data_IF_522678442003
#
_entry.id   IF_522678442003
#
_cell.length_a   1.000
_cell.length_b   1.000
_cell.length_c   1.000
_cell.angle_alpha   90.00
_cell.angle_beta   90.00
_cell.angle_gamma   90.00
#
_symmetry.space_group_name_H-M   'P 1'
#
loop_
_entity.id
_entity.type
_entity.pdbx_description
1 polymer ?
#
# COMPACT_ATOMS: atom_id res chain seq x y z
N UNK A 1 -15.06 -10.99 -61.79
CA UNK A 1 -15.52 -10.03 -60.94
C UNK A 1 -15.65 -10.55 -59.56
N UNK A 2 -14.68 -10.84 -58.98
CA UNK A 2 -14.29 -11.03 -57.50
C UNK A 2 -13.68 -10.00 -56.29
N UNK A 3 -14.75 -10.35 -55.17
CA UNK A 3 -14.91 -8.98 -54.83
C UNK A 3 -13.55 -8.23 -53.72
N UNK A 4 -13.35 -7.28 -53.73
CA UNK A 4 -12.24 -7.35 -52.43
C UNK A 4 -12.11 -7.47 -50.68
N UNK A 5 -11.27 -8.24 -50.41
CA UNK A 5 -11.50 -8.53 -48.94
C UNK A 5 -10.65 -8.51 -48.20
N UNK A 6 -10.72 -7.88 -47.16
CA UNK A 6 -10.39 -6.98 -45.61
C UNK A 6 -8.79 -6.41 -45.89
N UNK A 7 -8.86 -4.81 -44.84
CA UNK A 7 -7.52 -4.16 -44.73
C UNK A 7 -7.37 -5.12 -43.78
N UNK A 8 -5.64 -4.94 -44.15
CA UNK A 8 -4.23 -5.81 -43.04
C UNK A 8 -4.75 -5.46 -41.66
N UNK A 9 -4.94 -6.00 -40.86
CA UNK A 9 -4.56 -5.28 -39.50
C UNK A 9 -3.34 -5.47 -39.38
N UNK A 10 -2.82 -4.40 -39.24
CA UNK A 10 -0.61 -4.42 -38.72
C UNK A 10 -0.47 -4.33 -37.67
N UNK A 11 0.11 -5.32 -37.36
CA UNK A 11 0.93 -5.78 -36.24
C UNK A 11 2.03 -4.97 -35.96
N UNK A 12 2.30 -4.96 -35.04
CA UNK A 12 4.13 -4.13 -34.39
C UNK A 12 3.57 -2.56 -33.95
N UNK A 13 2.86 -2.39 -32.87
CA UNK A 13 2.67 -0.95 -32.02
C UNK A 13 3.42 -1.37 -30.68
N UNK A 14 4.08 -2.34 -30.28
CA UNK A 14 4.25 -3.28 -29.09
C UNK A 14 4.86 -2.57 -27.62
N UNK A 15 5.30 -1.25 -28.20
CA UNK A 15 6.53 -0.48 -27.59
C UNK A 15 5.91 0.84 -27.09
N UNK A 16 4.60 1.38 -27.31
CA UNK A 16 4.71 2.71 -26.52
C UNK A 16 4.02 2.91 -24.50
N UNK A 17 4.27 1.73 -24.30
CA UNK A 17 4.46 1.46 -22.58
C UNK A 17 5.27 0.99 -21.92
N UNK A 18 6.33 0.77 -22.59
CA UNK A 18 8.04 0.96 -22.22
C UNK A 18 8.34 2.40 -21.60
N UNK A 19 7.81 2.75 -20.61
CA UNK A 19 8.59 3.46 -19.36
C UNK A 19 9.44 2.86 -19.15
N UNK A 20 10.91 3.74 -19.95
CA UNK A 20 12.50 3.75 -19.49
C UNK A 20 12.09 3.50 -17.65
N UNK A 21 11.69 2.37 -17.19
CA UNK A 21 12.37 2.57 -15.96
C UNK A 21 13.00 2.69 -14.98
N UNK A 22 14.24 3.68 -14.90
CA UNK A 22 15.71 3.02 -14.39
C UNK A 22 15.81 2.20 -13.27
N UNK A 23 16.05 1.06 -13.65
CA UNK A 23 16.45 -0.26 -12.71
C UNK A 23 17.32 -0.15 -11.50
N UNK A 24 17.06 0.91 -10.89
CA UNK A 24 17.72 1.55 -9.58
C UNK A 24 16.90 1.63 -9.07
N UNK A 25 15.78 0.75 -8.64
CA UNK A 25 14.81 0.61 -7.40
C UNK A 25 15.50 -0.56 -6.15
N UNK A 26 16.40 -0.05 -5.52
CA UNK A 26 17.14 -0.29 -4.37
C UNK A 26 16.10 -0.96 -3.06
N UNK A 27 15.95 -2.05 -2.78
CA UNK A 27 14.98 -1.84 -1.69
C UNK A 27 14.44 -0.71 -0.75
N UNK A 28 13.74 -0.31 -0.41
CA UNK A 28 13.62 0.74 0.53
C UNK A 28 14.23 0.31 1.82
N UNK A 29 14.97 0.67 2.62
CA UNK A 29 15.60 0.75 3.86
C UNK A 29 14.60 0.39 5.07
N UNK A 30 14.53 -0.68 5.41
CA UNK A 30 13.67 -0.48 6.67
C UNK A 30 13.34 0.19 7.84
N UNK A 31 14.03 1.33 8.02
CA UNK A 31 13.94 2.66 8.50
C UNK A 31 12.93 3.63 8.27
N UNK A 32 12.93 3.72 6.99
CA UNK A 32 11.86 3.98 6.37
C UNK A 32 10.56 3.96 5.98
N UNK A 33 10.40 2.65 6.61
CA UNK A 33 9.31 1.51 6.32
C UNK A 33 8.36 1.74 7.82
N UNK A 34 9.27 1.98 8.69
CA UNK A 34 8.60 2.04 10.44
C UNK A 34 8.26 3.15 10.31
N UNK A 35 7.11 3.39 11.39
CA UNK A 35 7.02 4.63 12.05
C UNK A 35 6.93 4.04 13.40
N UNK A 36 7.13 5.08 14.45
CA UNK A 36 7.22 5.16 16.06
C UNK A 36 6.28 6.46 16.45
N UNK A 37 5.96 6.36 17.25
CA UNK A 37 5.57 7.30 18.25
C UNK A 37 4.77 6.84 19.75
N UNK A 38 4.49 8.36 20.58
CA UNK A 38 3.53 8.03 21.73
C UNK A 38 2.58 8.35 21.38
N UNK A 39 1.65 7.98 22.10
CA UNK A 39 0.50 8.35 21.97
C UNK A 39 -0.29 8.39 23.53
N UNK A 40 -0.58 9.63 23.68
CA UNK A 40 -1.25 10.59 24.91
C UNK A 40 -2.92 10.38 24.81
N UNK A 41 -3.25 9.75 26.24
CA UNK A 41 -4.58 10.46 25.75
C UNK A 41 -4.92 10.80 27.19
N UNK A 42 -6.04 11.71 26.92
CA UNK A 42 -6.74 12.92 28.31
C UNK A 42 -7.68 11.90 28.71
N UNK A 43 -8.26 10.80 28.68
CA UNK A 43 -9.03 9.76 29.04
C UNK A 43 -8.57 8.95 30.22
N UNK A 44 -8.71 8.93 31.20
CA UNK A 44 -8.21 8.35 32.46
C UNK A 44 -8.61 7.19 32.58
N UNK A 45 -9.79 6.60 31.91
CA UNK A 45 -10.21 5.01 31.73
C UNK A 45 -9.28 4.77 30.41
N UNK A 46 -8.97 5.09 29.71
CA UNK A 46 -8.21 4.69 28.72
C UNK A 46 -6.21 4.40 28.71
N UNK A 47 -6.04 5.33 29.63
CA UNK A 47 -4.56 5.74 30.59
C UNK A 47 -4.47 4.12 31.39
N UNK A 48 -5.77 3.49 31.53
CA UNK A 48 -5.23 2.19 32.73
C UNK A 48 -5.38 1.16 31.66
N UNK A 49 -5.72 1.17 30.32
CA UNK A 49 -5.83 -0.42 29.43
C UNK A 49 -4.73 -0.52 29.30
N UNK A 50 -4.39 -2.22 29.39
CA UNK A 50 -3.52 -2.72 29.23
C UNK A 50 -2.95 -2.80 27.89
N UNK A 51 -1.74 -3.12 27.73
CA UNK A 51 -1.28 -3.32 26.11
C UNK A 51 -2.26 -3.82 25.03
N UNK A 52 -3.16 -5.24 25.54
CA UNK A 52 -3.94 -5.61 24.62
C UNK A 52 -4.71 -4.56 23.94
N UNK A 53 -5.48 -3.96 25.30
CA UNK A 53 -6.50 -3.73 24.81
C UNK A 53 -6.08 -2.23 23.53
N UNK A 54 -4.87 -1.86 24.08
CA UNK A 54 -4.09 -0.39 23.18
C UNK A 54 -3.85 -1.36 21.80
N UNK A 55 -3.42 -2.45 21.50
CA UNK A 55 -3.17 -3.56 20.24
C UNK A 55 -4.04 -3.45 19.79
N UNK A 56 -5.52 -3.67 20.29
CA UNK A 56 -6.79 -4.13 19.40
C UNK A 56 -7.19 -2.36 18.83
N UNK A 57 -7.07 -1.26 19.29
CA UNK A 57 -7.03 -0.22 19.02
C UNK A 57 -6.31 0.17 17.35
N UNK A 58 -4.92 0.09 17.45
CA UNK A 58 -4.35 0.10 16.93
C UNK A 58 -4.25 -0.56 15.43
N UNK A 59 -4.74 -1.87 15.77
CA UNK A 59 -5.18 -2.97 15.18
C UNK A 59 -6.35 -2.53 14.03
N UNK A 60 -7.55 -1.79 14.75
CA UNK A 60 -8.63 -1.63 13.71
C UNK A 60 -8.23 -0.18 12.82
N UNK A 61 -7.13 0.95 13.89
CA UNK A 61 -6.76 2.02 12.66
C UNK A 61 -5.78 1.20 11.52
N UNK A 62 -5.08 0.30 11.41
CA UNK A 62 -4.35 -0.35 11.02
C UNK A 62 -5.35 -1.00 9.35
N UNK A 63 -6.24 -1.83 10.17
CA UNK A 63 -7.61 -2.13 8.93
C UNK A 63 -7.95 -0.90 8.20
N UNK A 64 -8.90 -0.14 9.16
CA UNK A 64 -9.40 0.87 8.64
C UNK A 64 -8.25 1.43 7.41
N UNK A 65 -7.02 1.84 7.32
CA UNK A 65 -5.95 2.28 6.57
C UNK A 65 -5.82 1.37 5.45
N UNK A 66 -5.90 -0.20 5.77
CA UNK A 66 -5.48 -1.35 4.70
C UNK A 66 -6.95 -1.07 4.08
N UNK A 67 -8.04 -1.10 4.39
CA UNK A 67 -9.20 -0.80 3.46
C UNK A 67 -9.45 -0.10 3.27
N UNK A 68 -8.97 1.62 3.16
CA UNK A 68 -9.02 2.54 2.63
C UNK A 68 -8.68 2.91 1.33
N UNK A 69 -8.55 4.19 0.91
CA UNK A 69 -7.68 4.92 0.15
C UNK A 69 -5.91 4.61 -0.25
N UNK A 70 -5.52 4.16 1.00
CA UNK A 70 -3.87 4.01 1.27
C UNK A 70 -3.93 2.52 1.23
N UNK A 71 -4.97 1.56 0.83
CA UNK A 71 -4.84 -0.65 1.17
C UNK A 71 -3.65 -1.05 1.06
N UNK A 72 -3.08 -0.23 -0.76
CA UNK A 72 -2.22 -1.41 -1.44
C UNK A 72 -0.87 -0.92 -0.63
N UNK A 73 -0.55 0.75 0.02
CA UNK A 73 0.49 0.98 0.69
C UNK A 73 0.79 0.14 1.88
N UNK A 74 -0.32 -0.08 2.52
CA UNK A 74 -0.38 -0.49 4.16
C UNK A 74 -0.89 -2.37 4.34
N UNK A 75 -0.80 -2.97 2.71
CA UNK A 75 -1.30 -4.50 2.68
C UNK A 75 -0.52 -4.94 3.91
N UNK A 76 0.67 -4.77 3.36
CA UNK A 76 1.55 -6.17 4.84
C UNK A 76 2.24 -5.33 5.61
N UNK A 77 1.24 -4.24 6.15
CA UNK A 77 1.89 -3.11 7.66
C UNK A 77 1.31 -3.69 8.78
N UNK A 78 2.17 -4.01 9.67
CA UNK A 78 1.84 -4.55 11.00
C UNK A 78 2.18 -3.31 11.78
N UNK A 79 1.22 -3.55 13.06
CA UNK A 79 1.77 -2.43 14.01
C UNK A 79 1.54 -3.07 15.54
N UNK A 80 2.29 -2.61 16.58
CA UNK A 80 2.59 -2.96 17.77
C UNK A 80 2.66 -2.11 18.72
N UNK A 81 2.26 -2.65 19.92
CA UNK A 81 2.63 -1.75 21.24
C UNK A 81 3.91 -2.13 22.10
N UNK A 82 4.22 -1.15 22.36
CA UNK A 82 5.62 -1.70 23.19
C UNK A 82 5.91 -0.96 24.25
#
# INVERSE_FOLDING_TARGET
MGAPGAPGVGAAGENMCRRDMPMDFTPIPPQHLSVSGTLTTPNAIMATWSREMWQNVVNRVLRMTTSGPFGTQFAAAVATVT
#
